data_IF_490156338778
#
_entry.id   IF_490156338778
#
_cell.length_a   1.000
_cell.length_b   1.000
_cell.length_c   1.000
_cell.angle_alpha   90.00
_cell.angle_beta   90.00
_cell.angle_gamma   90.00
#
_symmetry.space_group_name_H-M   'P 1'
#
loop_
_entity.id
_entity.type
_entity.pdbx_description
1 polymer ?
#
# COMPACT_ATOMS: atom_id res chain seq x y z
N UNK A 1 -15.52 -0.57 -24.63
CA UNK A 1 -15.67 -1.19 -23.15
C UNK A 1 -14.72 -2.15 -22.83
N UNK A 2 -13.59 -1.72 -22.48
CA UNK A 2 -12.36 -2.73 -22.25
C UNK A 2 -13.07 -3.84 -21.66
N UNK A 3 -12.45 -5.16 -21.78
CA UNK A 3 -12.60 -6.37 -21.54
C UNK A 3 -11.96 -6.26 -19.86
N UNK A 4 -13.10 -6.65 -18.68
CA UNK A 4 -12.63 -6.58 -17.73
C UNK A 4 -11.53 -7.38 -16.86
N UNK A 5 -11.43 -8.92 -18.44
CA UNK A 5 -10.30 -9.54 -17.66
C UNK A 5 -8.81 -8.87 -18.19
N UNK A 6 -8.91 -8.32 -18.76
CA UNK A 6 -7.54 -7.54 -19.16
C UNK A 6 -7.34 -5.83 -18.18
N UNK A 7 -8.35 -5.78 -17.46
CA UNK A 7 -7.39 -4.46 -16.05
C UNK A 7 -5.99 -5.12 -15.56
N UNK A 8 -5.07 -4.54 -15.24
CA UNK A 8 -3.88 -4.31 -14.62
C UNK A 8 -4.24 -4.69 -12.89
N UNK A 9 -3.35 -5.57 -12.13
CA UNK A 9 -3.80 -5.93 -11.23
C UNK A 9 -3.19 -4.47 -10.55
N UNK A 10 -3.65 -3.38 -10.18
CA UNK A 10 -3.07 -2.49 -8.89
C UNK A 10 -3.53 -2.50 -7.11
N UNK A 11 -1.60 -1.75 -6.98
CA UNK A 11 -1.75 -2.20 -5.54
C UNK A 11 -1.69 -1.20 -4.87
N UNK A 12 -1.77 -0.23 -4.22
CA UNK A 12 -1.95 1.08 -3.76
C UNK A 12 -1.93 1.25 -2.55
N UNK A 13 -0.44 1.94 -2.02
CA UNK A 13 -0.38 1.85 -0.90
C UNK A 13 0.65 3.23 -0.30
N UNK A 14 -0.18 4.16 0.86
CA UNK A 14 0.88 4.58 2.04
C UNK A 14 1.01 3.87 2.71
N UNK A 15 2.17 4.92 3.20
CA UNK A 15 3.47 4.61 4.52
C UNK A 15 3.36 5.35 4.98
N UNK A 16 2.40 5.48 6.25
CA UNK A 16 2.03 6.47 7.16
C UNK A 16 3.34 6.56 8.07
N UNK A 17 4.13 7.47 8.40
CA UNK A 17 5.42 7.33 9.11
C UNK A 17 5.72 8.76 9.93
N UNK A 18 6.69 8.77 10.68
CA UNK A 18 7.08 10.06 11.40
C UNK A 18 8.38 10.49 9.73
N UNK A 19 8.46 12.05 9.55
CA UNK A 19 9.04 12.47 8.69
C UNK A 19 10.54 12.67 9.26
N UNK A 20 11.01 11.90 10.44
CA UNK A 20 12.51 12.26 10.96
C UNK A 20 12.61 11.17 10.26
N UNK A 21 12.00 9.41 10.38
CA UNK A 21 12.62 8.11 10.24
C UNK A 21 12.88 8.22 8.89
N UNK A 22 14.67 8.25 8.77
CA UNK A 22 15.20 7.26 7.07
C UNK A 22 14.39 6.83 6.43
N UNK A 23 14.66 6.82 4.74
CA UNK A 23 13.37 5.96 3.93
C UNK A 23 14.75 6.32 2.74
N UNK A 24 15.12 5.23 2.33
CA UNK A 24 15.55 5.26 0.85
C UNK A 24 14.44 4.91 -0.26
N UNK A 25 14.27 5.52 -1.19
CA UNK A 25 13.97 5.78 -2.45
C UNK A 25 13.69 4.43 -3.14
N UNK A 26 12.47 4.04 -3.95
CA UNK A 26 12.61 2.76 -4.78
C UNK A 26 13.64 2.38 -5.39
N UNK A 27 14.49 1.59 -5.61
CA UNK A 27 15.40 1.09 -5.91
C UNK A 27 15.39 -0.71 -5.52
N UNK A 28 16.05 -1.56 -6.63
CA UNK A 28 16.54 -2.93 -6.94
C UNK A 28 17.73 -3.33 -5.31
N UNK A 29 17.25 -4.11 -4.90
CA UNK A 29 18.56 -4.35 -3.31
C UNK A 29 18.19 -5.79 -3.35
N UNK A 30 18.92 -6.41 -2.76
CA UNK A 30 19.27 -7.70 -2.36
C UNK A 30 19.65 -8.61 -3.10
N UNK A 31 20.54 -8.16 -4.31
CA UNK A 31 21.03 -8.83 -5.20
C UNK A 31 20.28 -8.73 -6.39
N UNK A 32 19.71 -7.38 -6.68
CA UNK A 32 18.81 -7.25 -7.44
C UNK A 32 17.42 -8.47 -7.92
N UNK A 33 17.32 -8.77 -6.63
CA UNK A 33 15.68 -9.83 -6.26
C UNK A 33 14.53 -8.98 -6.18
N UNK A 34 14.98 -8.10 -4.87
CA UNK A 34 13.54 -7.04 -4.24
C UNK A 34 13.60 -5.54 -4.97
N UNK A 35 12.52 -5.20 -5.33
CA UNK A 35 12.11 -4.27 -5.90
C UNK A 35 11.32 -3.32 -4.78
N UNK A 36 11.70 -2.40 -4.34
CA UNK A 36 10.72 -1.44 -3.30
C UNK A 36 11.71 -0.49 -2.49
N UNK A 37 10.76 0.24 -1.73
CA UNK A 37 11.52 1.69 -0.80
C UNK A 37 11.91 0.64 0.13
N UNK A 38 13.03 1.40 1.04
CA UNK A 38 13.75 0.90 1.67
C UNK A 38 14.05 1.95 3.00
N UNK A 39 13.04 1.02 4.15
CA UNK A 39 13.32 1.49 5.73
C UNK A 39 14.77 1.77 6.35
N UNK A 40 15.56 3.19 6.17
CA UNK A 40 17.02 3.28 6.18
C UNK A 40 17.22 3.13 7.89
N UNK A 41 16.24 3.09 8.67
CA UNK A 41 16.29 2.61 10.04
C UNK A 41 16.47 1.25 9.92
N UNK A 42 15.90 0.27 10.07
CA UNK A 42 15.30 -0.66 10.06
C UNK A 42 15.95 -1.83 8.85
N UNK A 43 16.24 -1.26 8.14
CA UNK A 43 16.43 -2.40 6.55
C UNK A 43 15.33 -2.99 6.07
N UNK A 44 14.06 -2.58 6.05
CA UNK A 44 13.04 -3.41 5.81
C UNK A 44 12.11 -2.72 4.82
N UNK A 45 11.32 -3.24 4.36
CA UNK A 45 10.51 -2.30 3.34
C UNK A 45 9.08 -2.82 3.46
N UNK A 46 8.29 -1.37 3.31
CA UNK A 46 6.59 -1.40 3.14
C UNK A 46 5.97 -1.93 2.33
N UNK A 47 6.45 -2.06 1.02
CA UNK A 47 5.73 -2.74 -0.27
C UNK A 47 7.27 -3.14 -1.18
N UNK A 48 6.94 -4.36 -1.28
CA UNK A 48 8.39 -4.81 -2.23
C UNK A 48 7.35 -5.84 -3.28
N UNK A 49 7.95 -5.82 -4.34
CA UNK A 49 7.61 -6.87 -5.51
C UNK A 49 9.22 -7.62 -6.01
N UNK A 50 9.20 -8.85 -6.13
CA UNK A 50 10.12 -9.64 -6.46
C UNK A 50 10.06 -9.86 -7.92
N UNK A 51 11.39 -10.59 -8.68
CA UNK A 51 11.80 -10.61 -10.28
C UNK A 51 10.53 -11.68 -10.37
N UNK A 52 10.02 -12.49 -9.63
CA UNK A 52 9.36 -13.31 -10.08
C UNK A 52 7.74 -13.00 -9.76
N UNK A 53 7.58 -12.23 -9.78
CA UNK A 53 6.02 -11.27 -9.50
C UNK A 53 5.60 -11.56 -8.07
N UNK A 54 6.22 -12.09 -6.81
CA UNK A 54 5.38 -12.23 -5.67
C UNK A 54 5.40 -10.86 -5.22
N UNK A 55 4.26 -10.46 -4.60
CA UNK A 55 4.18 -8.90 -3.83
C UNK A 55 4.02 -8.90 -2.19
N UNK A 56 4.51 -8.41 -1.35
CA UNK A 56 4.60 -8.52 -0.18
C UNK A 56 4.23 -6.67 0.17
N UNK A 57 3.75 -6.65 1.13
CA UNK A 57 3.38 -5.31 2.28
C UNK A 57 2.84 -5.31 3.12
N UNK A 58 2.83 -4.35 3.89
CA UNK A 58 2.82 -4.29 5.38
C UNK A 58 1.31 -3.57 5.42
N UNK A 59 0.37 -4.04 6.51
CA UNK A 59 -0.86 -3.04 6.82
C UNK A 59 -0.55 -3.03 8.14
N UNK A 60 -0.91 -1.27 7.74
CA UNK A 60 -0.76 -0.74 9.29
C UNK A 60 -2.14 -1.07 10.50
N UNK A 61 -2.38 -2.48 10.34
CA UNK A 61 -3.02 -3.12 11.67
C UNK A 61 -2.60 -3.07 12.87
N UNK A 62 -2.96 -2.14 13.78
CA UNK A 62 -2.51 -2.29 15.12
C UNK A 62 -3.46 -2.99 15.65
N UNK A 63 -3.15 -3.55 16.88
CA UNK A 63 -4.46 -4.50 17.44
C UNK A 63 -4.65 -3.12 18.37
N UNK A 64 -5.99 -3.10 18.09
CA UNK A 64 -7.23 -2.32 18.48
C UNK A 64 -7.77 -2.37 20.18
N UNK A 65 -6.92 -2.12 20.73
CA UNK A 65 -7.28 -2.67 22.43
C UNK A 65 -8.64 -2.81 22.57
N UNK A 66 -8.91 -4.21 22.89
CA UNK A 66 -10.97 -4.93 22.78
C UNK A 66 -11.36 -3.60 22.83
N UNK A 67 -11.78 -3.28 21.73
CA UNK A 67 -13.49 -2.49 21.89
C UNK A 67 -14.76 -3.44 22.36
N UNK A 68 -15.31 -2.82 23.17
CA UNK A 68 -16.43 -4.03 23.94
C UNK A 68 -17.51 -4.05 22.75
N UNK A 69 -17.40 -3.30 21.73
CA UNK A 69 -18.74 -3.35 20.91
C UNK A 69 -18.25 -3.62 19.89
N UNK A 70 -17.20 -4.19 19.15
CA UNK A 70 -16.71 -4.31 17.80
C UNK A 70 -17.76 -5.01 17.04
N UNK A 71 -18.97 -4.57 16.59
CA UNK A 71 -19.70 -5.12 15.45
C UNK A 71 -18.21 -5.88 14.44
N UNK A 72 -18.72 -6.72 13.61
CA UNK A 72 -17.61 -8.05 13.36
C UNK A 72 -16.58 -6.97 12.63
N UNK A 73 -14.92 -7.70 12.54
CA UNK A 73 -13.84 -7.17 11.72
C UNK A 73 -14.29 -6.63 10.37
N UNK A 74 -15.25 -7.65 9.61
CA UNK A 74 -15.69 -7.29 8.32
C UNK A 74 -16.13 -6.00 8.11
N UNK A 75 -17.03 -5.22 8.79
CA UNK A 75 -17.40 -4.03 8.92
C UNK A 75 -16.65 -2.85 8.73
N UNK A 76 -15.04 -3.32 9.05
CA UNK A 76 -14.29 -2.11 8.84
C UNK A 76 -13.79 -1.59 7.73
N UNK A 77 -13.41 -2.16 6.69
CA UNK A 77 -13.55 -1.42 5.27
C UNK A 77 -14.87 -0.47 4.95
N UNK A 78 -15.52 -0.98 5.37
CA UNK A 78 -17.32 -0.12 4.83
C UNK A 78 -17.55 0.69 6.10
N UNK A 79 -16.82 1.10 6.94
CA UNK A 79 -16.20 2.26 8.04
C UNK A 79 -15.82 3.31 7.71
N UNK A 80 -15.14 2.86 7.02
CA UNK A 80 -13.66 4.18 6.10
C UNK A 80 -14.05 4.81 5.04
N UNK A 81 -14.87 6.02 5.62
CA UNK A 81 -15.17 6.58 4.45
C UNK A 81 -14.01 7.16 3.02
N UNK A 82 -12.82 7.35 3.54
CA UNK A 82 -11.85 6.85 3.15
C UNK A 82 -11.19 6.24 1.96
N UNK A 83 -11.79 5.02 2.42
CA UNK A 83 -11.54 3.97 1.40
C UNK A 83 -12.38 3.95 0.41
N UNK A 84 -13.73 4.32 0.88
CA UNK A 84 -14.78 4.54 0.09
C UNK A 84 -14.63 5.50 -1.34
N UNK A 85 -14.21 6.71 -0.76
CA UNK A 85 -13.34 7.80 -1.46
C UNK A 85 -12.45 7.43 -2.62
N UNK A 86 -11.99 7.11 -2.22
CA UNK A 86 -10.55 5.95 -2.99
C UNK A 86 -11.31 5.36 -4.10
N UNK A 87 -12.06 4.31 -3.66
CA UNK A 87 -12.75 3.57 -4.81
C UNK A 87 -13.72 3.82 -5.66
N UNK A 88 -13.82 4.78 -5.42
CA UNK A 88 -15.09 5.91 -6.29
C UNK A 88 -14.32 6.36 -7.39
N UNK A 89 -13.38 7.22 -6.41
CA UNK A 89 -12.45 8.54 -7.37
C UNK A 89 -11.68 7.38 -8.51
N UNK A 90 -11.07 5.96 -8.19
CA UNK A 90 -10.55 5.29 -8.87
C UNK A 90 -11.28 4.60 -10.37
N UNK A 91 -12.67 4.35 -9.26
CA UNK A 91 -13.73 3.81 -10.85
C UNK A 91 -13.83 5.21 -12.10
N UNK A 92 -14.00 6.27 -11.57
CA UNK A 92 -14.59 7.30 -12.14
C UNK A 92 -12.82 7.50 -13.11
N UNK A 93 -11.94 7.19 -12.28
CA UNK A 93 -10.53 7.86 -13.45
C UNK A 93 -10.57 6.79 -14.31
N UNK A 94 -10.72 5.78 -13.93
CA UNK A 94 -10.51 4.40 -15.27
C UNK A 94 -11.43 4.81 -15.90
N UNK A 95 -12.90 5.15 -15.81
CA UNK A 95 -14.00 5.40 -16.87
C UNK A 95 -13.50 6.52 -17.62
N UNK A 96 -12.58 7.68 -17.13
CA UNK A 96 -11.81 8.80 -18.31
C UNK A 96 -10.43 8.20 -19.15
N UNK A 97 -10.32 7.34 -18.93
CA UNK A 97 -9.13 6.62 -19.84
C UNK A 97 -10.03 5.47 -20.80
N UNK A 98 -11.05 5.55 -21.05
CA UNK A 98 -11.56 4.96 -21.83
C UNK A 98 -10.80 3.83 -22.45
N UNK A 99 -10.37 3.02 -21.98
CA UNK A 99 -9.60 1.20 -22.78
C UNK A 99 -8.16 1.75 -22.28
N UNK A 100 -7.67 2.65 -22.23
CA UNK A 100 -5.95 3.70 -22.61
C UNK A 100 -5.03 3.07 -21.12
N UNK A 101 -4.21 2.70 -21.21
CA UNK A 101 -3.42 3.06 -20.40
C UNK A 101 -3.22 3.69 -19.22
N UNK A 102 -3.40 2.82 -17.60
CA UNK A 102 -3.31 4.50 -17.04
C UNK A 102 -2.25 4.36 -16.21
N UNK A 103 -1.52 5.77 -16.05
CA UNK A 103 -0.27 5.12 -15.75
C UNK A 103 -0.11 5.17 -14.04
N UNK A 104 1.11 4.45 -13.17
CA UNK A 104 0.60 4.28 -11.62
C UNK A 104 1.05 5.89 -11.44
N UNK A 105 1.62 5.99 -11.93
CA UNK A 105 2.15 8.05 -11.62
C UNK A 105 0.82 9.04 -11.37
N UNK A 106 0.40 8.45 -12.69
CA UNK A 106 -1.31 9.24 -12.27
C UNK A 106 -2.24 8.85 -11.19
N UNK A 107 -2.20 7.65 -11.08
CA UNK A 107 -3.04 6.88 -10.07
C UNK A 107 -2.78 7.87 -9.12
N UNK A 108 -1.33 7.80 -8.63
CA UNK A 108 -0.60 8.62 -7.60
C UNK A 108 -0.86 10.00 -7.09
N UNK A 109 -0.44 10.45 -8.35
CA UNK A 109 -0.79 12.17 -8.33
C UNK A 109 -2.33 12.49 -8.09
N UNK A 110 -3.28 11.86 -8.91
CA UNK A 110 -4.82 12.30 -8.26
C UNK A 110 -5.54 11.43 -7.83
N UNK A 111 -5.18 10.19 -6.89
CA UNK A 111 -5.78 9.60 -5.63
C UNK A 111 -5.28 9.90 -4.32
N UNK A 112 -4.09 9.58 -4.12
CA UNK A 112 -3.43 9.20 -3.18
C UNK A 112 -2.52 10.38 -2.59
N UNK A 113 -2.56 11.31 -2.97
CA UNK A 113 -1.94 12.68 -2.53
C UNK A 113 -3.54 13.39 -1.64
N UNK A 114 -5.03 12.60 -1.95
CA UNK A 114 -5.88 13.16 -1.33
C UNK A 114 -5.99 13.52 -0.16
N UNK A 115 -5.76 14.85 0.28
CA UNK A 115 -5.74 15.51 1.67
C UNK A 115 -7.01 15.94 2.52
N UNK A 116 -8.42 15.96 1.35
CA UNK A 116 -9.90 15.81 2.47
C UNK A 116 -9.54 14.99 3.78
N UNK A 117 -10.43 15.37 4.64
CA UNK A 117 -10.86 14.64 6.00
C UNK A 117 -12.16 14.28 5.73
N UNK A 118 -12.58 13.09 6.56
CA UNK A 118 -13.78 12.56 6.59
C UNK A 118 -13.94 13.56 7.97
N UNK A 119 -16.06 13.97 7.75
CA UNK A 119 -16.91 14.85 8.35
C UNK A 119 -16.84 13.69 9.97
N UNK A 120 -16.26 14.84 10.97
CA UNK A 120 -16.12 14.91 12.46
C UNK A 120 -17.92 13.69 13.09
N UNK A 121 -18.69 14.09 12.32
CA UNK A 121 -19.68 12.86 12.64
C UNK A 121 -20.07 11.57 12.16
N UNK A 122 -19.19 11.48 10.99
CA UNK A 122 -18.90 10.34 10.14
C UNK A 122 -18.06 8.96 10.56
N UNK A 123 -17.09 9.60 11.56
CA UNK A 123 -15.19 9.47 11.69
C UNK A 123 -16.38 7.57 12.47
N UNK A 124 -15.11 6.94 12.80
CA UNK A 124 -15.83 5.28 13.21
C UNK A 124 -15.34 5.28 15.06
N UNK A 125 -15.03 5.76 15.56
CA UNK A 125 -14.97 6.08 17.02
C UNK A 125 -14.15 4.97 17.58
N UNK A 126 -13.05 4.07 16.94
CA UNK A 126 -12.02 3.54 16.95
C UNK A 126 -10.94 3.83 17.61
N UNK A 127 -10.39 5.44 18.01
CA UNK A 127 -9.94 6.52 18.73
C UNK A 127 -10.55 7.93 18.82
N UNK A 128 -9.23 7.96 19.95
CA UNK A 128 -10.32 9.90 20.21
C UNK A 128 -10.46 10.58 18.94
N UNK A 129 -11.30 11.54 18.44
CA UNK A 129 -12.25 11.50 17.50
C UNK A 129 -11.06 12.64 16.39
N UNK A 130 -10.24 13.26 17.76
CA UNK A 130 -9.15 14.41 17.22
C UNK A 130 -8.61 13.55 16.19
N UNK A 131 -7.83 12.28 16.89
CA UNK A 131 -6.89 11.43 16.56
C UNK A 131 -7.44 10.96 15.12
N UNK A 132 -8.76 10.61 14.82
CA UNK A 132 -9.20 10.28 13.98
C UNK A 132 -9.34 11.30 12.55
N UNK A 133 -9.93 12.20 12.68
CA UNK A 133 -9.92 13.37 11.89
C UNK A 133 -8.39 13.76 11.15
N UNK A 134 -7.70 13.60 12.47
CA UNK A 134 -6.51 13.80 11.11
C UNK A 134 -5.78 12.60 10.61
N UNK A 135 -6.18 11.88 11.02
CA UNK A 135 -5.67 10.57 10.27
C UNK A 135 -6.80 9.86 8.81
N UNK A 136 -7.90 10.87 8.83
CA UNK A 136 -9.10 10.52 7.98
C UNK A 136 -8.49 10.47 6.58
N UNK A 137 -7.48 11.59 6.21
CA UNK A 137 -7.54 11.48 4.95
C UNK A 137 -6.36 10.42 4.27
N UNK A 138 -6.76 10.29 3.23
CA UNK A 138 -5.57 9.47 2.38
C UNK A 138 -4.15 9.71 2.48
N UNK A 139 -3.93 11.21 2.03
CA UNK A 139 -2.59 11.49 2.16
C UNK A 139 -2.82 12.28 3.95
N UNK A 140 -1.54 11.80 4.87
CA UNK A 140 -2.27 12.14 6.31
C UNK A 140 -0.80 13.12 6.26
N UNK A 141 -1.24 14.35 7.11
CA UNK A 141 -0.24 14.97 7.48
C UNK A 141 -0.70 15.73 8.54
N UNK A 142 0.09 15.44 9.63
CA UNK A 142 -0.27 15.96 11.07
C UNK A 142 1.36 16.09 11.53
N UNK A 143 1.19 17.89 12.49
CA UNK A 143 1.89 18.16 13.16
C UNK A 143 1.44 18.19 14.50
N UNK A 144 2.44 17.85 14.82
CA UNK A 144 2.40 17.15 16.91
C UNK A 144 3.78 17.62 17.70
N UNK A 145 3.67 17.40 18.95
CA UNK A 145 4.70 18.26 19.63
C UNK A 145 5.64 16.87 19.73
N UNK A 146 5.71 15.95 19.13
CA UNK A 146 6.29 14.55 19.32
C UNK A 146 7.13 14.54 17.53
N UNK A 147 7.16 15.39 16.79
CA UNK A 147 7.30 15.97 15.38
C UNK A 147 5.64 15.84 14.49
N UNK A 148 6.59 15.82 13.29
CA UNK A 148 5.14 15.34 11.70
C UNK A 148 5.35 14.41 11.39
N UNK A 149 3.95 13.72 11.48
CA UNK A 149 3.67 12.42 11.28
C UNK A 149 2.60 12.29 9.81
N UNK A 150 3.05 11.74 8.82
CA UNK A 150 1.98 11.50 7.59
C UNK A 150 2.50 10.51 6.77
N UNK A 151 1.99 10.34 5.68
CA UNK A 151 2.15 9.60 4.46
C UNK A 151 3.89 10.64 4.18
N UNK A 152 4.38 9.22 4.34
CA UNK A 152 5.88 9.10 3.96
C UNK A 152 6.74 8.70 2.42
N UNK A 153 5.88 7.72 1.92
CA UNK A 153 5.67 7.31 0.83
C UNK A 153 4.29 7.01 0.29
N UNK A 154 4.14 7.01 -0.85
CA UNK A 154 2.92 7.24 -1.97
C UNK A 154 3.42 6.06 -2.74
N UNK A 155 2.59 5.09 -2.60
CA UNK A 155 3.30 3.83 -4.36
C UNK A 155 2.27 3.44 -5.01
N UNK A 156 2.44 3.08 -6.37
CA UNK A 156 1.04 2.39 -7.41
C UNK A 156 2.38 1.30 -7.43
N UNK A 157 1.61 0.27 -7.76
CA UNK A 157 2.29 -1.00 -8.45
C UNK A 157 1.16 -1.57 -8.95
N UNK A 158 1.81 -1.42 -10.33
CA UNK A 158 0.36 -2.19 -11.67
C UNK A 158 1.18 -2.94 -12.17
N UNK A 159 0.46 -4.39 -12.82
CA UNK A 159 0.86 -5.87 -13.25
C UNK A 159 -0.39 -5.93 -14.78
N UNK A 160 0.27 -5.57 -15.37
CA UNK A 160 -0.71 -6.06 -16.58
C UNK A 160 -0.84 -7.75 -17.07
N UNK A 161 -1.40 -7.85 -18.18
CA UNK A 161 -2.03 -9.49 -18.24
C UNK A 161 -0.40 -9.97 -19.18
N UNK A 162 0.40 -8.90 -19.66
CA UNK A 162 1.80 -9.22 -20.15
C UNK A 162 2.66 -9.67 -19.13
N UNK A 163 2.65 -9.78 -17.96
CA UNK A 163 3.40 -10.10 -16.87
C UNK A 163 4.44 -8.99 -17.12
N UNK A 164 3.82 -7.80 -17.64
CA UNK A 164 5.24 -6.23 -17.17
C UNK A 164 4.39 -5.86 -15.94
N UNK A 165 5.39 -5.30 -15.30
CA UNK A 165 5.20 -4.73 -13.71
C UNK A 165 5.75 -3.08 -13.99
N UNK A 166 4.75 -2.47 -13.82
CA UNK A 166 5.55 -0.98 -13.13
C UNK A 166 5.20 -0.41 -12.03
N UNK A 167 6.11 0.10 -11.45
CA UNK A 167 5.93 0.39 -9.89
C UNK A 167 6.58 1.60 -9.68
N UNK A 168 5.48 2.81 -9.35
CA UNK A 168 6.06 4.27 -8.86
C UNK A 168 6.21 4.45 -7.81
N UNK A 169 6.76 5.12 -7.49
CA UNK A 169 6.84 5.74 -5.46
C UNK A 169 7.37 7.11 -5.88
N UNK A 170 6.63 7.67 -5.35
CA UNK A 170 7.10 8.98 -4.23
C UNK A 170 7.36 8.78 -2.97
N UNK A 171 8.78 9.24 -2.41
CA UNK A 171 8.67 9.01 -0.93
C UNK A 171 9.47 10.35 -0.42
N UNK A 172 9.65 10.74 0.45
CA UNK A 172 9.97 11.63 1.52
C UNK A 172 11.27 11.86 2.28
N UNK A 173 12.59 12.61 1.50
CA UNK A 173 13.56 12.59 1.84
C UNK A 173 13.72 13.44 3.20
N UNK A 174 14.04 12.98 4.44
CA UNK A 174 14.14 13.38 5.87
C UNK A 174 15.40 14.72 5.49
N UNK A 175 16.67 13.82 5.01
CA UNK A 175 17.66 14.64 5.10
C UNK A 175 17.79 15.73 3.98
N UNK A 176 17.50 15.80 3.10
CA UNK A 176 17.04 17.20 2.24
C UNK A 176 15.27 17.74 2.24
N UNK A 177 14.42 16.93 2.99
CA UNK A 177 13.48 17.82 2.83
C UNK A 177 12.76 17.77 1.47
N UNK A 178 12.93 17.09 0.80
CA UNK A 178 12.86 16.61 -0.43
C UNK A 178 11.48 15.28 -0.89
N UNK A 179 10.86 15.43 -1.88
CA UNK A 179 10.77 14.51 -2.43
C UNK A 179 10.96 13.88 -3.87
N UNK A 180 11.27 12.50 -3.68
CA UNK A 180 11.89 11.57 -4.26
C UNK A 180 10.87 11.13 -5.37
N UNK A 181 10.76 10.94 -6.44
CA UNK A 181 9.88 10.26 -7.39
C UNK A 181 10.71 8.88 -8.31
N UNK A 182 9.97 7.56 -8.44
CA UNK A 182 10.76 6.98 -9.29
C UNK A 182 9.62 5.78 -9.61
N UNK A 183 10.01 6.02 -10.62
CA UNK A 183 8.94 4.70 -11.65
C UNK A 183 10.23 3.40 -11.81
N UNK A 184 9.98 2.44 -11.70
CA UNK A 184 10.59 0.99 -12.30
C UNK A 184 9.60 0.35 -13.12
N UNK A 185 10.33 -0.39 -14.40
CA UNK A 185 9.25 -1.26 -14.92
C UNK A 185 10.35 -2.23 -15.18
N UNK A 186 9.77 -3.47 -15.51
CA UNK A 186 10.26 -4.71 -15.72
C UNK A 186 9.38 -5.89 -15.73
N UNK A 187 9.66 -7.05 -16.36
CA UNK A 187 8.99 -8.20 -16.95
C UNK A 187 9.07 -9.29 -15.85
N UNK A 188 7.62 -10.01 -15.32
CA UNK A 188 8.20 -10.76 -14.38
C UNK A 188 8.82 -12.15 -14.83
N UNK A 189 10.06 -12.76 -14.19
CA UNK A 189 10.52 -13.74 -14.47
C UNK A 189 10.41 -15.02 -14.14
N UNK A 190 9.48 -15.95 -13.91
CA UNK A 190 9.01 -16.77 -13.79
C UNK A 190 10.26 -17.88 -14.23
N UNK A 191 11.66 -18.17 -13.68
CA UNK A 191 12.61 -19.15 -14.14
C UNK A 191 11.69 -20.83 -14.53
N UNK A 192 12.55 -21.60 -15.57
CA UNK A 192 11.78 -22.13 -16.28
C UNK A 192 10.91 -22.98 -15.64
N UNK A 193 9.28 -22.90 -15.45
CA UNK A 193 8.76 -24.03 -15.21
C UNK A 193 8.28 -24.85 -15.95
N UNK A 194 9.00 -26.35 -15.67
CA UNK A 194 8.66 -27.57 -16.22
C UNK A 194 7.02 -27.68 -16.88
N UNK A 195 7.33 -27.91 -18.25
CA UNK A 195 5.79 -28.79 -19.10
C UNK A 195 4.87 -28.33 -18.28
N UNK A 196 4.12 -27.58 -17.93
CA UNK A 196 2.57 -27.69 -17.49
C UNK A 196 1.68 -26.15 -17.95
N UNK A 197 0.94 -27.24 -19.37
CA UNK A 197 -0.31 -25.80 -19.70
C UNK A 197 -0.72 -24.70 -18.85
N UNK A 198 -0.41 -24.14 -17.85
CA UNK A 198 -1.81 -23.54 -17.22
C UNK A 198 -1.69 -21.72 -17.32
N UNK A 199 -1.74 -21.73 -18.69
CA UNK A 199 -1.34 -20.27 -18.90
C UNK A 199 -2.04 -18.89 -17.77
N UNK A 200 -2.97 -19.80 -16.97
CA UNK A 200 -3.26 -18.47 -15.96
C UNK A 200 -1.99 -17.34 -15.26
N UNK A 201 -1.65 -16.14 -15.02
CA UNK A 201 -0.34 -15.44 -14.75
C UNK A 201 -1.40 -15.20 -13.29
N UNK A 202 -0.75 -16.51 -12.40
CA UNK A 202 -1.52 -16.15 -10.63
C UNK A 202 -0.30 -15.29 -9.82
N UNK A 203 -0.97 -14.14 -9.69
CA UNK A 203 0.35 -13.32 -8.63
C UNK A 203 -0.38 -13.49 -7.02
N UNK A 204 0.55 -13.52 -6.25
CA UNK A 204 1.01 -13.44 -4.99
C UNK A 204 1.08 -12.34 -3.68
N UNK A 205 -0.10 -11.83 -4.09
CA UNK A 205 0.58 -10.73 -2.68
C UNK A 205 0.12 -11.31 -1.04
N UNK A 206 0.91 -10.66 -0.68
CA UNK A 206 0.81 -10.81 1.17
C UNK A 206 1.08 -9.63 1.94
N UNK A 207 -0.10 -10.02 2.41
CA UNK A 207 -0.19 -8.99 3.39
C UNK A 207 0.41 -8.92 4.61
N UNK A 208 0.59 -8.41 5.31
CA UNK A 208 1.70 -8.50 6.60
C UNK A 208 0.95 -7.57 7.70
N UNK A 209 0.48 -8.54 8.80
CA UNK A 209 -0.10 -7.22 9.71
C UNK A 209 1.06 -7.60 10.94
N UNK A 210 1.09 -6.80 11.76
CA UNK A 210 2.03 -7.26 13.09
C UNK A 210 1.19 -7.07 14.21
N UNK A 211 0.86 -7.89 14.94
CA UNK A 211 -0.31 -7.52 16.45
C UNK A 211 1.09 -7.61 17.41
N UNK A 212 0.88 -6.02 18.30
CA UNK A 212 1.76 -6.39 19.05
C UNK A 212 1.28 -7.18 20.25
N UNK A 213 1.73 -8.32 21.08
CA UNK A 213 1.73 -8.81 21.90
C UNK A 213 1.99 -8.36 23.50
N UNK A 214 1.37 -7.43 23.97
CA UNK A 214 0.73 -7.03 25.64
C UNK A 214 2.03 -5.89 26.02
N UNK A 215 1.66 -4.57 26.18
CA UNK A 215 1.78 -4.16 27.31
C UNK A 215 3.43 -3.43 27.91
N UNK A 216 4.34 -3.85 27.03
CA UNK A 216 5.81 -3.86 27.52
C UNK A 216 6.18 -2.87 26.63
N UNK A 217 7.29 -1.70 26.88
CA UNK A 217 7.87 -0.73 26.45
C UNK A 217 9.29 -1.27 25.97
N UNK A 218 9.69 -2.41 25.99
CA UNK A 218 10.81 -2.76 25.88
C UNK A 218 11.14 -3.10 24.28
N UNK A 219 12.21 -2.96 23.53
CA UNK A 219 12.16 -2.84 22.01
C UNK A 219 12.59 -4.12 21.53
N UNK A 220 12.17 -5.28 21.90
CA UNK A 220 12.82 -6.63 21.72
C UNK A 220 11.89 -7.78 22.32
N UNK A 221 10.05 -8.00 22.19
CA UNK A 221 9.56 -8.66 22.36
C UNK A 221 8.70 -8.90 20.78
N UNK A 222 8.95 -9.93 20.06
CA UNK A 222 8.06 -10.73 19.72
C UNK A 222 6.94 -10.52 18.74
N UNK A 223 7.33 -9.81 17.63
CA UNK A 223 6.16 -9.31 16.48
C UNK A 223 5.43 -10.86 16.25
N UNK A 224 4.15 -10.70 16.42
CA UNK A 224 2.91 -11.89 16.21
C UNK A 224 2.46 -11.22 14.80
N UNK A 225 3.45 -12.33 13.77
CA UNK A 225 3.25 -11.87 12.02
C UNK A 225 1.92 -12.19 11.88
N UNK A 226 0.50 -11.75 11.63
CA UNK A 226 -0.88 -11.87 10.97
C UNK A 226 -0.39 -11.57 9.60
N UNK A 227 -0.26 -13.09 8.73
CA UNK A 227 0.08 -13.18 7.47
C UNK A 227 -1.47 -13.19 6.82
N UNK A 228 -1.96 -12.52 6.04
CA UNK A 228 -2.90 -12.63 5.14
C UNK A 228 -2.50 -12.75 3.60
N UNK A 229 -2.73 -13.95 3.14
CA UNK A 229 -2.56 -13.92 1.35
C UNK A 229 -3.71 -13.46 0.67
N UNK A 230 -3.36 -12.37 -0.02
CA UNK A 230 -4.51 -12.03 -0.88
C UNK A 230 -3.67 -12.74 -2.86
N UNK A 231 -4.68 -13.84 -2.85
CA UNK A 231 -4.09 -14.16 -3.59
C UNK A 231 -5.20 -13.41 -4.66
N UNK A 232 -5.02 -12.96 -5.77
CA UNK A 232 -5.33 -11.93 -6.62
C UNK A 232 -5.38 -12.52 -7.61
N UNK A 233 -6.24 -13.42 -9.06
CA UNK A 233 -6.07 -13.86 -9.97
C UNK A 233 -6.87 -12.57 -11.26
N UNK A 234 -5.69 -12.49 -12.11
CA UNK A 234 -6.29 -12.40 -13.28
C UNK A 234 -7.06 -13.26 -13.97
N UNK A 235 -8.05 -13.22 -13.77
CA UNK A 235 -9.11 -13.98 -14.43
C UNK A 235 -9.06 -14.01 -15.99
N UNK A 236 -8.57 -14.84 -16.54
CA UNK A 236 -8.25 -14.76 -18.06
C UNK A 236 -9.97 -15.86 -18.26
N UNK A 237 -10.80 -15.44 -19.20
CA UNK A 237 -11.99 -16.62 -19.70
C UNK A 237 -11.88 -16.40 -20.71
#
# INVERSE_FOLDING_TARGET
MADPSTLPFFLLLNRDEYHTRPTEPLAWWNGDEILGGKDGLAGGTWLACARDGKIAFLTNVRELTSLPQSKTRGDLPLRFLKAQRLGDNLKELLNTYNDGELPPKEIVEKLMTNTIKDDYSLLPGLYPREKEYHLSSIFVDVVSPLGRYGTRSTSALAVKSNEEVSFYEKSFDSENEEWNERTVTFHINRGEKSNNSDTSATFTALAVGFANSSGDNTPSTSARVATTVLTARALNM
#
